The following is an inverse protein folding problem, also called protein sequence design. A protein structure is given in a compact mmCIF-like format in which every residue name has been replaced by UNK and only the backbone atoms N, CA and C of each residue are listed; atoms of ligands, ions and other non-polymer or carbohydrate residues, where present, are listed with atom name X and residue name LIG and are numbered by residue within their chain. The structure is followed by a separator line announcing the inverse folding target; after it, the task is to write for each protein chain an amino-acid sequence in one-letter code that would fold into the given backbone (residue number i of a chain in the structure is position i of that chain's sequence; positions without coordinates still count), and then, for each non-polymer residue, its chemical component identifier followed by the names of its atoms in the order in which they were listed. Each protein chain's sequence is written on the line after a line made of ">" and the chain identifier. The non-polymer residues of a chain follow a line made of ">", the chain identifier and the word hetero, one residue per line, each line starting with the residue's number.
data_IF_405870583991
#
_entry.id   IF_405870583991
#
_cell.length_a   1.000
_cell.length_b   1.000
_cell.length_c   1.000
_cell.angle_alpha   90.00
_cell.angle_beta   90.00
_cell.angle_gamma   90.00
#
_symmetry.space_group_name_H-M   'P 1'
#
loop_
_entity.id
_entity.type
_entity.pdbx_description
1 polymer ?
#
# COMPACT_ATOMS: atom_id res chain seq x y z
N UNK A 1 7.23 -4.14 -9.08
CA UNK A 1 6.41 -3.63 -7.92
C UNK A 1 6.08 -2.58 -7.51
N UNK A 2 5.03 -2.51 -7.76
CA UNK A 2 4.54 -0.76 -6.96
C UNK A 2 3.76 -1.26 -5.55
N UNK A 3 4.32 -0.13 -4.94
CA UNK A 3 3.82 0.26 -3.30
C UNK A 3 3.30 -1.49 -2.50
N UNK A 4 4.36 -2.08 -2.59
CA UNK A 4 4.18 -3.38 -2.54
C UNK A 4 4.90 -3.83 -1.23
N UNK A 5 4.59 -4.44 0.34
CA UNK A 5 5.50 -5.00 0.83
C UNK A 5 6.19 -6.79 0.52
N UNK A 6 7.27 -6.92 1.77
CA UNK A 6 7.97 -8.24 1.07
C UNK A 6 7.11 -8.93 2.64
N UNK A 7 6.61 -8.26 3.68
CA UNK A 7 6.30 -8.89 5.11
C UNK A 7 5.35 -8.43 5.67
N UNK A 8 3.85 -8.63 5.85
CA UNK A 8 2.71 -8.27 6.36
C UNK A 8 2.77 -7.72 7.83
N UNK A 9 3.59 -8.61 8.48
CA UNK A 9 3.99 -7.78 9.78
C UNK A 9 4.73 -6.62 9.73
N UNK A 10 5.83 -6.38 8.79
CA UNK A 10 6.05 -4.99 8.59
C UNK A 10 5.22 -4.06 8.31
N UNK A 11 4.28 -4.19 6.88
CA UNK A 11 3.03 -3.58 6.86
C UNK A 11 2.28 -2.25 7.62
N UNK A 12 1.85 -4.14 8.66
CA UNK A 12 0.98 -3.61 9.75
C UNK A 12 1.72 -2.96 10.91
N UNK A 13 3.37 -2.67 11.44
CA UNK A 13 3.57 -2.56 11.90
C UNK A 13 4.14 -0.40 11.38
N UNK A 14 4.20 -0.69 10.07
CA UNK A 14 4.08 0.74 9.82
C UNK A 14 3.18 1.32 9.48
N UNK A 15 2.13 1.27 8.65
CA UNK A 15 0.54 1.37 8.71
C UNK A 15 0.20 1.78 9.80
N UNK A 16 0.53 0.91 11.34
CA UNK A 16 0.00 1.73 12.84
C UNK A 16 0.88 2.75 12.83
N UNK A 17 2.06 2.94 12.45
CA UNK A 17 2.78 3.82 13.17
C UNK A 17 2.65 5.40 11.92
N UNK A 18 1.85 5.36 11.12
CA UNK A 18 1.46 6.44 10.30
C UNK A 18 0.46 6.74 11.01
N UNK A 19 -0.59 5.64 10.99
CA UNK A 19 -1.54 6.34 11.28
C UNK A 19 -1.67 7.47 13.25
N UNK A 20 -0.71 6.49 13.64
CA UNK A 20 -0.91 7.47 14.69
C UNK A 20 0.01 8.73 14.72
N UNK A 21 0.94 8.88 13.65
CA UNK A 21 1.31 10.33 13.70
C UNK A 21 0.57 11.00 13.15
N UNK A 22 -0.48 10.98 12.22
CA UNK A 22 -1.44 11.31 11.98
C UNK A 22 -2.70 11.96 12.94
N UNK A 23 -3.10 10.49 13.32
CA UNK A 23 -4.15 10.58 14.87
C UNK A 23 -3.54 9.71 15.84
N UNK A 24 -3.20 10.50 17.06
CA UNK A 24 -2.76 9.76 18.25
C UNK A 24 -3.94 9.25 18.51
N UNK A 25 -3.96 7.73 18.83
CA UNK A 25 -4.75 7.10 19.01
C UNK A 25 -4.11 5.74 20.45
N UNK A 26 -4.84 4.63 21.11
CA UNK A 26 -4.62 3.96 22.18
C UNK A 26 -4.53 3.02 21.58
N UNK A 27 -3.90 1.55 21.77
CA UNK A 27 -3.66 0.50 20.87
C UNK A 27 -4.71 0.13 21.25
N UNK A 28 -5.51 -0.28 22.24
CA UNK A 28 -6.95 -0.39 22.30
C UNK A 28 -8.01 -0.07 21.63
N UNK A 29 -7.94 1.28 21.29
CA UNK A 29 -8.90 2.27 20.48
C UNK A 29 -8.72 1.62 18.89
N UNK A 30 -7.10 1.82 18.86
CA UNK A 30 -6.90 1.26 17.20
C UNK A 30 -7.88 -0.39 17.00
N UNK A 31 -7.69 -1.11 18.35
CA UNK A 31 -7.73 -2.39 17.51
C UNK A 31 -9.48 -2.67 18.14
N UNK A 32 -10.13 -1.86 18.45
CA UNK A 32 -11.56 -2.12 18.92
C UNK A 32 -11.76 -1.37 18.10
N UNK A 33 -12.13 0.05 17.69
CA UNK A 33 -12.59 0.97 16.57
C UNK A 33 -11.90 1.06 15.75
N UNK A 34 -10.63 1.09 14.93
CA UNK A 34 -10.25 1.12 13.53
C UNK A 34 -9.95 0.08 12.59
N UNK A 35 -9.23 -1.47 13.58
CA UNK A 35 -9.38 -2.58 12.96
C UNK A 35 -10.68 -3.13 12.47
N UNK A 36 -11.55 -2.98 13.50
CA UNK A 36 -13.29 -3.75 12.94
C UNK A 36 -13.54 -2.82 11.25
N UNK A 37 -13.07 -1.32 11.70
CA UNK A 37 -14.22 -0.29 11.03
C UNK A 37 -14.26 -1.07 9.24
N UNK A 38 -15.06 -1.09 8.83
CA UNK A 38 -15.55 -1.50 7.26
C UNK A 38 -14.98 -0.05 6.47
N UNK A 39 -14.10 -0.34 5.71
CA UNK A 39 -13.79 0.93 4.67
C UNK A 39 -14.69 2.00 3.95
N UNK A 40 -15.49 0.61 3.61
CA UNK A 40 -17.01 1.09 2.42
C UNK A 40 -18.21 1.07 3.07
N UNK A 41 -18.16 1.38 4.56
CA UNK A 41 -19.51 1.67 5.50
C UNK A 41 -19.25 2.08 6.56
N UNK A 42 -19.44 3.42 6.35
CA UNK A 42 -19.40 4.70 7.35
C UNK A 42 -18.44 4.72 8.11
N UNK A 43 -16.94 4.99 7.39
CA UNK A 43 -15.70 4.50 8.18
C UNK A 43 -15.53 5.57 9.55
N UNK A 44 -14.55 5.44 10.55
CA UNK A 44 -14.26 6.42 11.56
C UNK A 44 -13.72 7.66 10.53
N UNK A 45 -13.86 8.77 11.06
CA UNK A 45 -13.17 10.18 10.54
C UNK A 45 -11.67 9.61 10.42
N UNK A 46 -10.96 8.99 11.64
CA UNK A 46 -9.52 9.08 11.35
C UNK A 46 -8.75 7.98 10.41
N UNK A 47 -9.49 7.42 10.43
CA UNK A 47 -9.24 6.02 9.10
C UNK A 47 -9.71 6.62 7.61
N UNK A 48 -10.57 7.27 7.52
CA UNK A 48 -10.80 8.44 6.47
C UNK A 48 -9.50 9.28 6.04
N UNK A 49 -8.72 9.87 7.34
CA UNK A 49 -7.58 10.87 6.98
C UNK A 49 -6.64 10.09 6.50
N UNK A 50 -6.61 8.74 7.34
CA UNK A 50 -5.02 7.81 6.84
C UNK A 50 -5.25 7.64 5.18
N UNK A 51 -6.19 7.35 4.80
CA UNK A 51 -6.80 6.52 3.40
C UNK A 51 -6.40 7.99 2.80
N UNK A 52 -7.07 9.33 2.99
CA UNK A 52 -6.68 10.63 1.95
C UNK A 52 -5.23 11.30 2.38
N UNK A 53 -4.33 10.43 3.25
CA UNK A 53 -2.76 11.09 3.17
C UNK A 53 -2.64 10.07 2.14
N UNK A 54 -2.19 8.78 2.99
CA UNK A 54 -1.62 7.56 2.57
C UNK A 54 -2.17 6.43 0.82
N UNK A 55 -3.14 6.56 0.99
CA UNK A 55 -3.85 5.49 -0.28
C UNK A 55 -4.29 6.21 -1.49
N UNK A 56 -5.21 7.48 -1.14
CA UNK A 56 -5.44 8.24 -2.29
C UNK A 56 -5.89 9.60 -1.81
N UNK A 57 -4.88 10.49 -2.78
CA UNK A 57 -5.18 11.77 -2.48
C UNK A 57 -5.66 13.03 -3.42
N UNK A 58 -6.28 12.44 -4.20
CA UNK A 58 -7.23 13.47 -5.29
C UNK A 58 -8.16 13.36 -4.75
N UNK A 59 -9.49 14.32 -5.25
CA UNK A 59 -9.95 14.79 -4.23
C UNK A 59 -11.29 14.55 -5.11
N UNK A 60 -11.42 13.80 -6.54
CA UNK A 60 -11.77 12.87 -7.06
C UNK A 60 -11.36 11.80 -7.57
N UNK A 61 -12.20 10.69 -7.37
CA UNK A 61 -12.01 9.20 -8.12
C UNK A 61 -11.87 9.25 -9.67
N UNK A 62 -11.34 9.02 -10.42
CA UNK A 62 -11.46 8.26 -11.62
C UNK A 62 -12.12 7.23 -11.74
N UNK A 63 -13.35 7.11 -12.87
CA UNK A 63 -14.54 6.58 -13.19
C UNK A 63 -14.20 4.81 -12.98
N UNK A 64 -12.49 4.80 -13.54
CA UNK A 64 -12.53 3.26 -12.95
C UNK A 64 -11.68 2.71 -11.75
N UNK A 65 -11.32 3.96 -11.01
CA UNK A 65 -11.23 3.57 -9.32
C UNK A 65 -12.74 3.57 -8.67
N UNK A 66 -13.46 4.27 -9.29
CA UNK A 66 -15.36 4.15 -8.88
C UNK A 66 -15.66 2.82 -8.86
N UNK A 67 -15.43 2.74 -10.02
CA UNK A 67 -15.67 1.13 -10.70
C UNK A 67 -15.02 0.27 -9.93
N UNK A 68 -13.97 0.13 -9.37
CA UNK A 68 -13.10 -1.25 -8.91
C UNK A 68 -13.50 -0.84 -7.21
N UNK A 69 -13.63 -0.01 -6.75
CA UNK A 69 -14.60 -0.03 -5.22
C UNK A 69 -16.11 -0.04 -5.07
N UNK A 70 -17.02 0.51 -6.51
CA UNK A 70 -18.17 -0.18 -6.56
C UNK A 70 -18.01 -2.02 -6.66
N UNK A 71 -17.40 -2.54 -7.00
CA UNK A 71 -17.59 -3.85 -7.15
C UNK A 71 -16.24 -4.50 -6.15
N UNK A 72 -15.77 -4.14 -5.41
CA UNK A 72 -15.21 -4.19 -3.98
C UNK A 72 -16.25 -4.25 -2.70
N UNK A 73 -17.15 -2.97 -2.98
CA UNK A 73 -18.45 -2.98 -1.85
C UNK A 73 -18.89 -3.49 -2.30
N UNK A 74 -19.46 -4.61 -3.41
CA UNK A 74 -20.23 -5.51 -3.99
C UNK A 74 -20.09 -7.02 -3.38
N UNK A 75 -18.92 -7.63 -3.18
CA UNK A 75 -18.53 -8.70 -2.96
C UNK A 75 -16.91 -8.29 -2.34
N UNK A 76 -16.90 -8.36 -1.27
CA UNK A 76 -15.53 -7.88 -0.63
C UNK A 76 -15.10 -9.10 -0.02
N UNK A 77 -15.60 -9.98 -0.23
CA UNK A 77 -15.04 -12.05 0.86
C UNK A 77 -13.71 -12.22 0.14
N UNK A 78 -13.26 -11.83 -0.59
CA UNK A 78 -11.97 -11.91 -1.37
C UNK A 78 -10.67 -11.31 -0.12
N UNK A 79 -10.88 -10.15 -0.08
CA UNK A 79 -10.10 -8.94 0.62
C UNK A 79 -10.65 -9.38 2.05
N UNK A 80 -11.99 -9.70 2.67
CA UNK A 80 -11.64 -10.03 3.98
C UNK A 80 -11.45 -11.08 3.99
N UNK A 81 -11.25 -11.92 3.65
CA UNK A 81 -10.72 -13.11 4.10
C UNK A 81 -8.84 -13.46 4.23
N UNK A 82 -8.41 -12.33 3.00
CA UNK A 82 -7.29 -12.71 2.93
C UNK A 82 -6.50 -11.73 3.18
N UNK A 83 -6.56 -10.21 3.23
CA UNK A 83 -6.62 -8.97 3.80
C UNK A 83 -7.04 -9.17 5.36
N UNK A 84 -8.45 -8.29 5.18
CA UNK A 84 -9.15 -7.63 6.32
C UNK A 84 -10.02 -6.85 5.93
N UNK A 85 -10.51 -6.43 7.29
CA UNK A 85 -11.65 -4.90 6.69
C UNK A 85 -10.99 -3.69 6.26
N UNK A 86 -10.05 -3.31 6.27
CA UNK A 86 -9.16 -1.78 6.07
C UNK A 86 -7.65 -2.47 5.53
N UNK A 87 -7.18 -1.31 5.32
CA UNK A 87 -5.22 -0.93 4.95
C UNK A 87 -4.81 -1.46 6.08
N UNK A 88 -5.26 -1.11 7.26
CA UNK A 88 -4.55 -1.03 8.82
C UNK A 88 -5.26 -1.98 9.28
N UNK A 89 -5.66 -3.13 9.06
CA UNK A 89 -6.47 -4.51 9.43
C UNK A 89 -6.06 -5.59 8.51
N UNK A 90 -4.77 -5.65 8.84
CA UNK A 90 -3.94 -6.22 7.99
C UNK A 90 -3.66 -8.13 8.40
N UNK A 91 -5.48 -8.38 9.36
CA UNK A 91 -5.72 -9.62 10.25
C UNK A 91 -5.86 -10.60 9.47
N UNK A 92 -6.14 -11.04 8.45
CA UNK A 92 -6.69 -11.87 7.43
C UNK A 92 -5.82 -13.16 7.66
N UNK A 93 -6.06 -13.91 6.82
CA UNK A 93 -4.59 -15.14 6.24
C UNK A 93 -3.36 -15.10 5.82
N UNK A 94 -3.37 -13.47 5.00
CA UNK A 94 -1.85 -13.46 4.86
C UNK A 94 -1.47 -12.37 6.17
N UNK A 95 -2.08 -12.16 7.36
CA UNK A 95 -1.02 -11.81 8.72
C UNK A 95 0.43 -12.45 9.05
N UNK A 96 0.47 -13.59 8.27
CA UNK A 96 1.68 -13.64 8.56
C UNK A 96 2.64 -14.15 7.41
N UNK A 97 1.99 -13.51 6.42
CA UNK A 97 2.89 -13.90 5.19
C UNK A 97 4.36 -12.99 4.80
N UNK A 98 5.05 -13.58 4.51
CA UNK A 98 6.41 -13.02 4.60
C UNK A 98 7.46 -13.76 3.38
N UNK A 99 7.54 -12.70 1.89
CA UNK A 99 8.52 -13.23 0.82
C UNK A 99 9.91 -12.93 1.08
N UNK A 100 10.32 -12.11 2.40
CA UNK A 100 11.88 -11.72 2.54
C UNK A 100 12.95 -12.92 2.49
N UNK A 101 12.70 -13.59 3.47
CA UNK A 101 13.46 -15.16 2.77
C UNK A 101 13.64 -15.74 1.67
N UNK A 102 13.11 -15.58 0.80
CA UNK A 102 12.66 -15.78 -1.48
C UNK A 102 13.59 -14.74 -2.07
N UNK A 103 13.37 -13.78 -1.51
CA UNK A 103 13.45 -12.67 -2.83
C UNK A 103 14.91 -12.66 -3.37
N UNK A 104 15.86 -13.40 -2.65
CA UNK A 104 17.28 -13.74 -3.07
C UNK A 104 17.32 -14.56 -4.52
N UNK A 105 16.32 -15.18 -4.16
CA UNK A 105 15.75 -16.22 -5.33
C UNK A 105 15.53 -15.69 -7.09
N UNK A 106 15.12 -13.75 -6.71
CA UNK A 106 14.89 -13.59 -8.14
C UNK A 106 16.11 -13.00 -8.79
N UNK A 107 16.29 -13.39 -10.07
CA UNK A 107 16.83 -13.46 -11.47
C UNK A 107 17.03 -12.16 -11.94
N UNK A 108 15.42 -11.68 -12.72
CA UNK A 108 15.32 -10.96 -13.07
C UNK A 108 15.65 -9.50 -12.93
N UNK A 109 15.80 -8.56 -13.52
CA UNK A 109 15.73 -7.11 -13.13
C UNK A 109 14.30 -6.55 -12.23
N UNK A 110 14.18 -5.97 -11.31
CA UNK A 110 13.16 -5.80 -10.67
C UNK A 110 12.80 -3.89 -10.65
N UNK A 111 11.81 -3.68 -10.63
CA UNK A 111 11.79 -1.92 -10.45
C UNK A 111 10.81 -1.91 -9.21
N UNK A 112 11.13 -1.47 -8.55
CA UNK A 112 10.31 -0.58 -7.06
C UNK A 112 10.14 0.36 -6.68
N UNK A 113 8.74 0.83 -7.31
CA UNK A 113 8.30 2.36 -7.27
C UNK A 113 7.21 2.35 -6.62
N UNK A 114 7.27 3.31 -5.62
CA UNK A 114 6.35 3.84 -4.70
C UNK A 114 6.13 5.49 -4.78
N UNK A 115 4.73 5.38 -3.79
CA UNK A 115 4.38 7.63 -3.88
C UNK A 115 5.44 7.83 -2.66
N UNK A 116 5.61 9.18 -2.82
CA UNK A 116 6.20 9.11 -1.52
C UNK A 116 5.85 9.52 -0.07
N UNK A 117 4.77 9.66 -0.29
CA UNK A 117 3.24 9.99 0.82
C UNK A 117 2.73 8.45 0.85
N UNK A 118 3.16 7.46 0.29
CA UNK A 118 2.71 6.27 0.64
C UNK A 118 2.91 5.05 1.79
N UNK A 119 1.90 5.10 1.89
CA UNK A 119 1.68 3.55 3.14
C UNK A 119 2.97 2.44 3.02
N UNK A 120 3.71 2.03 1.53
CA UNK A 120 4.56 1.23 1.50
C UNK A 120 5.41 1.87 1.33
N UNK A 121 6.00 2.61 2.68
CA UNK A 121 7.37 3.32 3.23
C UNK A 121 8.59 2.75 2.58
N UNK A 122 9.44 3.80 2.37
CA UNK A 122 10.55 2.77 2.43
C UNK A 122 11.56 2.32 3.25
N UNK A 123 10.51 2.01 4.58
CA UNK A 123 10.84 0.66 5.41
C UNK A 123 10.06 -0.23 5.41
N UNK A 124 9.14 -0.33 4.50
CA UNK A 124 8.25 -1.37 3.88
C UNK A 124 8.59 -2.35 2.65
N UNK A 125 9.03 -1.10 1.86
CA UNK A 125 9.95 -1.67 0.54
C UNK A 125 11.64 -2.06 0.83
N UNK A 126 12.02 -1.49 2.17
CA UNK A 126 14.10 -2.00 1.98
C UNK A 126 13.63 -3.58 1.76
N UNK A 127 13.28 -4.54 2.22
CA UNK A 127 13.64 -5.92 2.12
C UNK A 127 13.59 -6.31 0.73
N UNK A 128 12.67 -5.58 0.08
CA UNK A 128 12.55 -5.72 -2.04
C UNK A 128 14.10 -5.25 -2.32
N UNK A 129 14.54 -3.95 -1.47
CA UNK A 129 15.47 -3.33 -2.32
C UNK A 129 16.98 -3.77 -1.56
N UNK A 130 17.19 -4.96 -0.75
CA UNK A 130 17.79 -5.05 0.40
C UNK A 130 18.66 -6.53 -0.43
N UNK A 131 17.11 -7.54 -0.80
CA UNK A 131 17.45 -8.97 -0.88
C UNK A 131 17.35 -9.49 -2.19
N UNK A 132 17.01 -8.97 -3.01
CA UNK A 132 16.81 -8.62 -4.93
C UNK A 132 18.32 -8.09 -5.30
N UNK A 133 19.00 -9.10 -6.38
CA UNK A 133 19.98 -8.35 -6.54
C UNK A 133 20.40 -7.34 -7.82
N UNK A 134 19.31 -7.38 -8.38
CA UNK A 134 19.29 -6.19 -9.44
C UNK A 134 17.68 -5.53 -9.68
N UNK A 135 17.64 -4.58 -8.02
CA UNK A 135 16.85 -3.91 -7.87
C UNK A 135 16.98 -2.71 -7.81
N UNK A 136 16.01 -1.68 -8.63
CA UNK A 136 16.02 -0.24 -8.85
C UNK A 136 15.16 0.66 -8.15
N UNK A 137 15.25 1.53 -7.34
CA UNK A 137 13.69 2.24 -6.58
C UNK A 137 13.55 3.45 -7.29
N UNK A 138 12.01 4.10 -7.37
CA UNK A 138 11.60 5.32 -7.59
C UNK A 138 10.78 5.59 -7.02
N UNK A 139 10.80 6.84 -6.49
CA UNK A 139 9.89 7.48 -5.52
C UNK A 139 9.26 8.49 -6.18
N UNK A 140 7.77 8.30 -6.36
CA UNK A 140 6.73 9.03 -7.28
C UNK A 140 6.31 10.24 -6.55
N UNK A 141 7.24 11.95 -6.63
CA UNK A 141 6.48 13.08 -5.78
C UNK A 141 5.18 13.51 -6.17
N UNK A 142 4.44 13.85 -4.76
CA UNK A 142 3.17 14.09 -4.17
C UNK A 142 2.02 12.90 -4.01
N UNK A 143 3.10 11.55 -4.60
CA UNK A 143 2.05 10.46 -4.78
C UNK A 143 1.72 10.17 -3.64
N UNK A 144 0.67 8.89 -3.14
CA UNK A 144 0.56 8.20 -1.99
C UNK A 144 1.01 6.91 -2.19
N UNK A 145 -0.52 6.00 -2.33
CA UNK A 145 -0.18 3.85 -2.55
C UNK A 145 -0.42 4.37 -4.21
N UNK A 146 -1.41 4.97 -4.81
CA UNK A 146 -1.75 4.96 -6.13
C UNK A 146 -1.43 6.10 -7.01
N UNK A 147 -0.08 5.86 -7.42
CA UNK A 147 1.36 6.67 -8.11
C UNK A 147 0.57 6.38 -9.42
N UNK A 148 0.58 5.49 -10.17
CA UNK A 148 -0.37 5.82 -11.69
C UNK A 148 -1.17 6.19 -11.94
N UNK A 149 -2.19 6.71 -10.98
CA UNK A 149 -3.36 7.34 -10.91
C UNK A 149 -3.29 8.80 -10.07
N UNK A 150 -2.51 9.10 -9.43
CA UNK A 150 -1.93 10.37 -8.51
C UNK A 150 -1.24 11.71 -9.58
N UNK A 151 0.23 10.94 -10.56
CA UNK A 151 0.98 11.55 -11.00
C UNK A 151 1.06 10.33 -11.79
N UNK A 152 0.29 10.34 -13.22
CA UNK A 152 0.50 9.71 -14.39
C UNK A 152 1.62 9.87 -15.01
N UNK A 153 1.94 10.86 -15.25
CA UNK A 153 3.17 11.17 -16.18
C UNK A 153 4.44 10.57 -15.64
N UNK A 154 5.05 11.21 -14.70
CA UNK A 154 6.45 10.36 -13.69
C UNK A 154 6.27 8.59 -13.62
N UNK A 155 5.02 8.40 -12.70
CA UNK A 155 4.50 7.44 -12.95
C UNK A 155 4.93 6.45 -14.30
N UNK A 156 4.73 6.84 -15.19
CA UNK A 156 4.67 6.00 -16.76
C UNK A 156 6.36 6.65 -17.19
N UNK A 157 6.92 7.94 -17.10
CA UNK A 157 8.36 7.54 -17.29
C UNK A 157 8.91 6.79 -16.69
N UNK A 158 8.94 6.42 -15.11
CA UNK A 158 9.55 6.25 -14.10
C UNK A 158 9.80 4.59 -14.87
N UNK A 159 8.64 4.13 -15.13
CA UNK A 159 8.64 2.38 -15.59
C UNK A 159 8.90 2.28 -17.65
N UNK A 160 9.13 3.11 -18.03
CA UNK A 160 9.23 3.06 -19.38
C UNK A 160 10.57 3.62 -19.82
N UNK A 161 11.46 4.51 -18.85
CA UNK A 161 12.60 4.51 -18.34
C UNK A 161 13.47 3.17 -18.25
N UNK A 162 12.89 1.51 -17.29
CA UNK A 162 13.23 0.93 -16.59
C UNK A 162 13.15 -0.15 -17.91
N UNK A 163 11.82 0.07 -18.65
CA UNK A 163 11.62 -1.21 -19.56
C UNK A 163 12.61 -0.65 -20.81
N UNK A 164 13.01 0.21 -21.09
CA UNK A 164 14.28 0.75 -22.14
C UNK A 164 15.58 0.15 -21.85
N UNK A 165 15.88 0.58 -20.62
CA UNK A 165 17.10 0.24 -20.02
C UNK A 165 17.46 -1.96 -20.06
N UNK A 166 16.26 -2.57 -20.48
CA UNK A 166 15.93 -3.84 -20.40
C UNK A 166 16.33 -4.26 -21.59
N UNK A 167 15.76 -3.10 -23.25
CA UNK A 167 16.43 -3.77 -24.21
C UNK A 167 17.58 -3.76 -24.93
#
# INVERSE_FOLDING_TARGET
>A
LASSPASIALWQQEGIRLFNALTPMSDDDIKNVIMPAVIYQNPPEQLVAYYARHVYTLAEEAVHVQRSNAQFAADPTGYHILWGTNELAANGKLADWDITPHLCQIRCPVLVLRGENDQATERVVSPLLSHISDCRAVTIPGSSHNPHEENIAPCLAAVSAFLRDLA
#
